data_IF_679414546759
#
_entry.id   IF_679414546759
#
_cell.length_a   1.000
_cell.length_b   1.000
_cell.length_c   1.000
_cell.angle_alpha   90.00
_cell.angle_beta   90.00
_cell.angle_gamma   90.00
#
_symmetry.space_group_name_H-M   'P 1'
#
loop_
_entity.id
_entity.type
_entity.pdbx_description
1 polymer ?
#
# COMPACT_ATOMS: atom_id res chain seq x y z
N UNK A 1 23.73 -8.02 -20.49
CA UNK A 1 22.69 -9.26 -19.14
C UNK A 1 21.30 -8.10 -19.30
N UNK A 2 20.59 -9.06 -19.22
CA UNK A 2 19.35 -8.13 -19.37
C UNK A 2 18.40 -8.65 -18.13
N UNK A 3 18.76 -9.26 -17.00
CA UNK A 3 17.81 -9.95 -16.14
C UNK A 3 18.21 -9.78 -14.64
N UNK A 4 18.31 -8.55 -14.47
CA UNK A 4 18.48 -8.16 -12.58
C UNK A 4 17.96 -6.45 -12.55
N UNK A 5 16.62 -6.29 -13.50
CA UNK A 5 16.21 -4.79 -13.17
C UNK A 5 15.03 -5.44 -12.67
N UNK A 6 14.34 -6.47 -12.78
CA UNK A 6 12.64 -6.25 -12.59
C UNK A 6 12.35 -6.83 -11.39
N UNK A 7 12.82 -6.93 -10.09
CA UNK A 7 12.38 -7.04 -8.86
C UNK A 7 12.34 -6.64 -7.78
N UNK A 8 11.97 -5.23 -7.86
CA UNK A 8 12.46 -3.83 -6.89
C UNK A 8 11.70 -3.08 -7.15
N UNK A 9 10.33 -3.35 -7.53
CA UNK A 9 9.14 -2.15 -7.32
C UNK A 9 8.29 -1.76 -6.17
N UNK A 10 8.07 -0.72 -6.03
CA UNK A 10 6.91 -0.11 -5.24
C UNK A 10 6.89 -0.44 -3.11
N UNK A 11 7.86 -0.81 -3.05
CA UNK A 11 7.41 -1.16 -1.62
C UNK A 11 7.70 -0.48 -0.61
N UNK A 12 7.64 0.95 -1.12
CA UNK A 12 7.91 1.77 -0.98
C UNK A 12 6.59 2.89 -0.31
N UNK A 13 5.26 2.55 -0.99
CA UNK A 13 4.06 2.54 -1.00
C UNK A 13 3.47 2.45 0.33
N UNK A 14 2.63 1.17 0.63
CA UNK A 14 2.05 1.42 1.54
C UNK A 14 2.00 1.86 3.56
N UNK A 15 3.83 1.15 3.49
CA UNK A 15 3.76 1.51 4.77
C UNK A 15 5.07 2.51 4.50
N UNK A 16 5.29 3.01 3.41
CA UNK A 16 6.23 4.17 3.15
C UNK A 16 5.93 5.41 2.50
N UNK A 17 5.09 5.74 2.40
CA UNK A 17 3.79 6.39 1.75
C UNK A 17 3.56 7.20 3.37
N UNK A 18 4.52 7.49 4.23
CA UNK A 18 4.99 8.37 5.70
C UNK A 18 4.94 9.78 4.88
N UNK A 19 3.86 10.83 3.87
CA UNK A 19 3.76 12.00 3.95
C UNK A 19 5.17 12.74 3.16
N UNK A 20 5.47 12.36 2.14
CA UNK A 20 6.43 13.18 1.64
C UNK A 20 8.35 13.13 1.02
N UNK A 21 8.84 13.87 0.23
CA UNK A 21 10.08 13.87 0.31
C UNK A 21 10.77 14.90 1.18
N UNK A 22 11.68 15.09 1.82
CA UNK A 22 12.05 15.82 2.67
C UNK A 22 12.01 16.84 2.53
N UNK A 23 11.97 17.54 0.68
CA UNK A 23 11.74 18.94 0.48
C UNK A 23 10.50 19.47 0.80
N UNK A 24 9.76 18.91 0.74
CA UNK A 24 7.88 18.99 0.21
C UNK A 24 7.43 19.19 2.21
N UNK A 25 8.68 18.32 3.22
CA UNK A 25 8.52 18.61 4.33
C UNK A 25 8.58 19.36 4.70
N UNK A 26 9.24 20.61 4.54
CA UNK A 26 9.33 21.73 5.07
C UNK A 26 8.00 22.54 4.94
N UNK A 27 6.97 22.20 4.40
CA UNK A 27 5.94 23.00 3.64
C UNK A 27 4.54 22.31 4.78
N UNK A 28 4.48 21.32 4.63
CA UNK A 28 3.68 20.11 5.33
C UNK A 28 3.27 20.13 6.77
N UNK A 29 2.29 21.03 7.33
CA UNK A 29 2.38 20.92 8.64
C UNK A 29 1.81 20.04 9.75
N UNK A 30 2.61 18.76 9.68
CA UNK A 30 2.37 17.78 10.72
C UNK A 30 3.75 17.94 11.69
N UNK A 31 3.72 17.59 12.81
CA UNK A 31 4.48 17.64 13.36
C UNK A 31 5.19 16.44 14.22
N UNK A 32 6.01 16.11 14.80
CA UNK A 32 6.46 14.51 14.90
C UNK A 32 5.83 13.97 15.86
N UNK A 33 4.75 14.55 16.48
CA UNK A 33 4.02 14.15 17.66
C UNK A 33 2.61 13.77 16.77
N UNK A 34 1.99 14.43 15.90
CA UNK A 34 1.34 14.14 15.46
C UNK A 34 1.19 13.24 13.88
N UNK A 35 3.06 12.85 13.65
CA UNK A 35 3.64 11.67 12.80
C UNK A 35 2.91 10.25 13.79
N UNK A 36 3.74 10.38 15.15
CA UNK A 36 4.06 9.50 15.57
C UNK A 36 2.26 9.13 16.45
N UNK A 37 1.19 10.17 16.37
CA UNK A 37 -0.33 9.56 16.98
C UNK A 37 -1.03 9.09 15.29
N UNK A 38 -0.75 9.22 14.00
CA UNK A 38 -1.18 8.64 13.00
C UNK A 38 -0.56 7.57 12.83
N UNK A 39 1.18 7.37 12.78
CA UNK A 39 1.71 6.18 11.65
C UNK A 39 2.47 5.36 12.84
N UNK A 40 2.54 5.51 14.33
CA UNK A 40 2.81 5.31 14.92
C UNK A 40 4.88 5.47 15.32
N UNK A 41 5.75 4.36 16.09
CA UNK A 41 6.93 4.18 16.27
C UNK A 41 7.44 3.44 14.94
N UNK A 42 6.83 3.24 13.66
CA UNK A 42 6.89 2.58 12.80
C UNK A 42 7.86 3.73 11.39
N UNK A 43 7.76 4.83 11.68
CA UNK A 43 7.91 5.96 11.05
C UNK A 43 9.46 6.48 10.89
N UNK A 44 10.47 6.51 9.67
CA UNK A 44 11.92 6.95 10.13
C UNK A 44 12.07 7.67 9.06
N UNK A 45 12.77 8.97 8.86
CA UNK A 45 13.54 9.78 8.00
C UNK A 45 14.33 8.80 7.13
N UNK A 46 15.14 8.33 7.42
CA UNK A 46 15.76 7.11 6.58
C UNK A 46 14.87 6.78 5.70
N UNK A 47 13.99 6.14 5.81
CA UNK A 47 13.00 5.29 4.80
C UNK A 47 12.61 6.14 4.31
N UNK A 48 12.12 7.74 4.39
CA UNK A 48 12.10 8.70 3.31
C UNK A 48 12.98 9.24 2.00
N UNK A 49 14.08 9.41 3.05
CA UNK A 49 15.32 9.66 1.50
C UNK A 49 15.69 8.82 0.71
N UNK A 50 15.25 6.97 1.15
CA UNK A 50 15.42 6.06 0.62
C UNK A 50 14.44 5.67 -0.39
N UNK A 51 13.05 6.60 -0.19
CA UNK A 51 12.16 6.50 -1.08
C UNK A 51 12.38 7.33 -2.53
N UNK A 52 12.45 8.63 -2.27
CA UNK A 52 12.44 9.52 -2.44
C UNK A 52 14.33 9.00 -3.88
N UNK A 53 15.25 8.57 -3.55
CA UNK A 53 16.63 8.58 -4.12
C UNK A 53 16.02 7.49 -5.27
N UNK A 54 14.94 5.97 -5.12
CA UNK A 54 14.58 5.91 -6.08
C UNK A 54 13.18 5.68 -6.72
N UNK A 55 12.13 6.23 -6.42
CA UNK A 55 11.17 6.44 -6.98
C UNK A 55 11.46 7.98 -8.08
N UNK A 56 11.75 8.92 -6.94
CA UNK A 56 11.85 10.38 -6.98
C UNK A 56 11.66 10.40 -8.87
N UNK A 57 12.13 9.60 -9.36
CA UNK A 57 11.05 10.07 -11.20
C UNK A 57 10.54 9.23 -11.62
N UNK A 58 9.61 8.39 -10.65
CA UNK A 58 8.27 7.81 -11.43
C UNK A 58 7.21 8.89 -11.77
N UNK A 59 6.18 8.88 -12.44
CA UNK A 59 5.01 9.48 -12.43
C UNK A 59 3.85 8.91 -11.25
N UNK A 60 3.99 7.77 -10.60
CA UNK A 60 3.32 7.46 -9.83
C UNK A 60 3.68 8.37 -8.01
N UNK A 61 5.17 8.66 -8.12
CA UNK A 61 5.63 9.15 -6.91
C UNK A 61 5.24 10.36 -6.77
N UNK A 62 5.61 11.15 -8.40
CA UNK A 62 4.62 12.68 -8.91
C UNK A 62 3.73 12.73 -8.52
N UNK A 63 2.83 11.70 -8.69
CA UNK A 63 0.97 12.03 -8.70
C UNK A 63 0.70 11.97 -7.35
N UNK A 64 1.12 10.79 -6.77
CA UNK A 64 1.44 11.02 -4.81
C UNK A 64 1.40 12.08 -4.43
N UNK A 65 2.69 12.49 -4.60
CA UNK A 65 2.83 13.30 -3.94
C UNK A 65 2.18 15.17 -4.06
N UNK A 66 1.77 14.93 -5.18
CA UNK A 66 0.69 16.48 -5.67
C UNK A 66 -0.76 15.69 -5.50
N UNK A 67 -1.30 14.63 -5.22
CA UNK A 67 -2.38 14.80 -4.11
C UNK A 67 -2.04 14.81 -2.85
N UNK A 68 -1.29 14.07 -1.97
CA UNK A 68 -0.97 13.86 -0.69
C UNK A 68 -0.17 15.19 -0.43
N UNK A 69 0.49 16.44 -1.36
CA UNK A 69 0.55 17.84 -0.76
C UNK A 69 -0.79 18.94 0.02
N UNK A 70 -1.81 18.34 -0.10
CA UNK A 70 -2.88 18.90 0.21
C UNK A 70 -3.28 18.34 1.47
N UNK A 71 -3.13 17.54 2.22
CA UNK A 71 -3.63 16.58 3.47
C UNK A 71 -3.64 17.13 4.24
N UNK A 72 -4.62 17.70 5.07
CA UNK A 72 -4.66 17.89 6.36
C UNK A 72 -4.31 15.90 7.50
N UNK A 73 -4.31 16.44 8.32
CA UNK A 73 -4.43 15.72 10.16
C UNK A 73 -5.95 15.14 9.64
N UNK A 74 -6.84 15.54 9.15
CA UNK A 74 -8.51 14.58 8.74
C UNK A 74 -8.29 13.80 7.82
N UNK A 75 -7.78 14.30 7.05
CA UNK A 75 -7.74 13.70 5.42
C UNK A 75 -6.64 12.51 5.52
N UNK A 76 -5.59 12.66 6.53
CA UNK A 76 -4.75 11.42 7.18
C UNK A 76 -5.73 10.19 7.61
N UNK A 77 -6.32 10.77 8.66
CA UNK A 77 -7.46 10.08 9.95
C UNK A 77 -8.23 9.53 8.68
N UNK A 78 -8.48 9.50 8.04
CA UNK A 78 -9.78 9.07 7.06
C UNK A 78 -9.17 8.21 6.00
N UNK A 79 -7.57 8.70 5.47
CA UNK A 79 -6.92 7.33 4.83
C UNK A 79 -6.31 6.65 5.53
N UNK A 80 -5.85 6.49 6.78
CA UNK A 80 -5.91 5.69 7.84
C UNK A 80 -6.85 4.53 8.02
N UNK A 81 -8.44 5.24 8.19
CA UNK A 81 -9.67 4.04 8.36
C UNK A 81 -9.97 3.11 7.53
N UNK A 82 -9.74 3.93 6.32
CA UNK A 82 -10.28 3.05 4.83
C UNK A 82 -8.92 2.19 4.77
N UNK A 83 -7.23 2.12 4.94
CA UNK A 83 -6.68 1.32 4.90
C UNK A 83 -6.99 0.28 6.23
N UNK A 84 -7.66 0.34 7.22
CA UNK A 84 -7.61 -0.77 8.89
C UNK A 84 -8.93 -1.19 8.59
N UNK A 85 -9.93 -0.46 7.63
CA UNK A 85 -10.69 -1.37 6.86
C UNK A 85 -10.52 -2.29 6.29
N UNK A 86 -9.71 -2.18 5.11
CA UNK A 86 -9.56 -3.26 4.10
C UNK A 86 -8.92 -4.44 4.60
N UNK A 87 -8.11 -4.17 5.68
CA UNK A 87 -7.18 -5.10 6.72
C UNK A 87 -8.16 -6.22 7.52
N UNK A 88 -8.85 -5.38 7.98
CA UNK A 88 -9.91 -5.96 8.80
C UNK A 88 -11.14 -6.72 7.77
N UNK A 89 -11.34 -6.52 6.47
CA UNK A 89 -12.49 -7.22 5.72
C UNK A 89 -11.48 -8.37 5.33
N UNK A 90 -9.95 -8.54 5.33
CA UNK A 90 -8.94 -9.50 5.06
C UNK A 90 -9.12 -10.40 6.52
N UNK A 91 -8.70 -9.80 7.00
CA UNK A 91 -9.16 -10.74 8.29
C UNK A 91 -10.11 -11.43 8.70
N UNK A 92 -11.03 -10.86 8.47
CA UNK A 92 -12.26 -11.72 9.16
C UNK A 92 -12.73 -12.29 7.93
N UNK A 93 -12.02 -12.30 6.97
CA UNK A 93 -12.58 -13.63 5.32
C UNK A 93 -10.92 -14.60 5.70
N UNK A 94 -10.35 -14.61 6.66
CA UNK A 94 -9.29 -15.60 7.15
C UNK A 94 -9.83 -16.36 8.34
N UNK A 95 -9.99 -15.33 9.38
CA UNK A 95 -11.22 -16.31 10.18
C UNK A 95 -12.21 -16.88 9.78
N UNK A 96 -13.08 -16.54 9.12
CA UNK A 96 -14.20 -17.31 8.50
C UNK A 96 -13.70 -19.01 7.73
N UNK A 97 -12.58 -19.21 7.17
CA UNK A 97 -11.51 -19.80 6.58
C UNK A 97 -11.83 -19.43 5.19
N UNK A 98 -12.44 -18.74 4.74
CA UNK A 98 -12.73 -18.16 3.38
C UNK A 98 -11.31 -18.30 2.36
N UNK A 99 -10.94 -18.77 1.38
CA UNK A 99 -10.24 -18.99 0.65
C UNK A 99 -9.76 -17.60 -0.57
N UNK A 100 -8.55 -17.11 -0.49
CA UNK A 100 -7.92 -15.77 -1.12
C UNK A 100 -8.90 -15.64 -2.54
N UNK A 101 -9.48 -17.50 -2.68
CA UNK A 101 -9.90 -16.77 -4.47
C UNK A 101 -11.34 -16.79 -4.60
N UNK A 102 -12.14 -16.59 -2.87
CA UNK A 102 -13.52 -16.38 -2.76
C UNK A 102 -13.69 -14.85 -3.32
N UNK A 103 -14.83 -14.46 -3.31
CA UNK A 103 -15.48 -12.85 -3.98
C UNK A 103 -15.06 -11.95 -2.77
N UNK A 104 -15.38 -12.30 -1.67
CA UNK A 104 -15.40 -11.90 -0.81
C UNK A 104 -13.64 -11.31 -0.19
N UNK A 105 -13.32 -11.89 -0.92
CA UNK A 105 -11.22 -11.71 -0.42
C UNK A 105 -11.30 -10.91 -1.45
N UNK A 106 -11.34 -10.96 -2.91
CA UNK A 106 -11.09 -10.38 -3.99
C UNK A 106 -12.07 -8.88 -4.17
N UNK A 107 -12.82 -9.34 -3.04
CA UNK A 107 -13.53 -7.52 -2.88
C UNK A 107 -13.06 -6.93 -2.21
N UNK A 108 -12.35 -7.52 -1.08
CA UNK A 108 -11.41 -6.78 0.34
C UNK A 108 -9.93 -5.95 -0.92
N UNK A 109 -9.36 -7.31 -1.95
CA UNK A 109 -8.42 -7.01 -2.75
C UNK A 109 -8.69 -5.76 -3.42
N UNK A 110 -10.10 -5.74 -3.92
CA UNK A 110 -10.75 -4.60 -5.25
C UNK A 110 -10.93 -3.21 -4.07
N UNK A 111 -11.39 -2.99 -3.10
CA UNK A 111 -11.59 -2.10 -1.87
C UNK A 111 -10.32 -1.67 -2.01
N UNK A 112 -8.92 -2.05 -1.75
CA UNK A 112 -7.57 -1.83 -1.39
C UNK A 112 -7.29 -1.55 -2.25
N UNK A 113 -7.33 -1.84 -3.47
CA UNK A 113 -6.89 -1.30 -5.05
C UNK A 113 -7.15 0.01 -5.40
N UNK A 114 -8.95 -0.05 -4.74
CA UNK A 114 -9.51 1.62 -5.25
C UNK A 114 -9.06 2.57 -4.16
N UNK A 115 -8.59 2.14 -2.59
CA UNK A 115 -8.31 3.51 -1.89
C UNK A 115 -6.44 3.48 -2.04
N UNK A 116 -5.89 2.83 -2.74
CA UNK A 116 -5.04 3.07 -3.40
C UNK A 116 -4.70 4.32 -4.47
N UNK A 117 -5.62 3.54 -5.13
CA UNK A 117 -5.82 4.30 -6.43
C UNK A 117 -6.55 5.60 -6.53
N UNK A 118 -7.26 5.97 -5.47
CA UNK A 118 -7.95 7.49 -5.32
C UNK A 118 -7.52 8.33 -4.28
N UNK A 119 -6.37 7.69 -3.29
CA UNK A 119 -5.72 8.46 -2.11
C UNK A 119 -3.97 9.27 -2.94
N UNK A 120 -3.66 8.18 -3.64
CA UNK A 120 -2.28 8.19 -3.98
C UNK A 120 -1.89 8.65 -5.63
N UNK A 121 -2.24 7.32 -6.44
CA UNK A 121 -1.32 7.47 -7.44
C UNK A 121 -2.29 6.20 -9.10
N UNK A 122 -2.76 6.59 -9.56
CA UNK A 122 -3.29 5.58 -10.87
C UNK A 122 -2.81 4.34 -10.73
N UNK A 123 -3.77 3.11 -10.15
CA UNK A 123 -3.44 1.49 -10.13
C UNK A 123 -4.16 0.86 -10.40
N UNK A 124 -3.56 0.07 -12.00
CA UNK A 124 -4.26 -1.19 -12.32
C UNK A 124 -4.17 -2.16 -11.75
N UNK A 125 -5.39 -2.98 -12.32
CA UNK A 125 -5.38 -4.70 -11.56
C UNK A 125 -3.97 -5.31 -11.87
N UNK A 126 -3.11 -5.07 -12.65
CA UNK A 126 -1.86 -5.81 -12.85
C UNK A 126 -0.65 -4.79 -11.94
N UNK A 127 -0.77 -3.60 -12.05
CA UNK A 127 -0.06 -2.68 -10.82
C UNK A 127 -0.29 -3.15 -9.76
N UNK A 128 -1.46 -3.83 -9.16
CA UNK A 128 -1.92 -4.10 -7.62
C UNK A 128 -1.28 -5.50 -7.77
N UNK A 129 -1.57 -6.46 -8.76
CA UNK A 129 -0.62 -7.63 -8.55
C UNK A 129 0.98 -7.65 -8.25
N UNK A 130 1.38 -6.61 -8.84
CA UNK A 130 2.85 -6.21 -9.13
C UNK A 130 3.05 -5.97 -7.19
N UNK A 131 2.18 -5.01 -6.58
CA UNK A 131 2.23 -4.67 -5.48
C UNK A 131 2.10 -6.08 -4.75
N UNK A 132 1.06 -6.96 -4.62
CA UNK A 132 0.60 -8.16 -4.02
C UNK A 132 2.33 -8.99 -3.67
N UNK A 133 2.79 -9.50 -4.74
CA UNK A 133 4.16 -10.42 -4.88
C UNK A 133 5.41 -10.01 -4.20
N UNK A 134 5.03 -8.10 -4.34
CA UNK A 134 6.35 -7.52 -3.77
C UNK A 134 6.09 -7.40 -2.11
N UNK A 135 4.72 -7.37 -1.33
CA UNK A 135 4.16 -7.52 0.04
C UNK A 135 5.23 -8.75 1.13
N UNK A 136 5.03 -10.17 0.08
CA UNK A 136 5.69 -10.86 0.40
C UNK A 136 7.06 -11.09 0.11
N UNK A 137 7.81 -9.94 -0.78
CA UNK A 137 9.17 -10.66 -1.19
C UNK A 137 10.41 -9.60 -0.35
N UNK A 138 10.31 -8.88 0.74
CA UNK A 138 10.66 -8.26 1.71
C UNK A 138 10.07 -8.19 3.28
N UNK A 139 10.63 -9.11 3.85
CA UNK A 139 9.91 -9.44 5.39
C UNK A 139 9.46 -8.41 6.10
N UNK A 140 9.95 -6.36 5.98
CA UNK A 140 9.28 -5.24 6.63
C UNK A 140 8.27 -5.46 6.25
N UNK A 141 7.36 -5.34 5.00
CA UNK A 141 6.50 -5.33 4.61
C UNK A 141 5.28 -6.46 4.79
N UNK A 142 6.27 -7.55 4.84
CA UNK A 142 4.84 -8.74 5.02
C UNK A 142 4.33 -8.72 6.69
N UNK A 143 5.60 -8.37 7.65
CA UNK A 143 5.31 -8.29 8.67
C UNK A 143 4.09 -7.28 9.03
N UNK A 144 3.98 -6.60 8.66
CA UNK A 144 2.46 -5.32 8.70
C UNK A 144 1.14 -6.03 8.58
N UNK A 145 0.81 -7.53 8.14
CA UNK A 145 0.48 -8.04 7.82
C UNK A 145 0.16 -9.11 9.06
N UNK A 146 1.19 -9.85 9.19
CA UNK A 146 1.73 -10.72 10.39
C UNK A 146 1.48 -10.34 11.41
N UNK A 147 2.18 -9.25 11.41
CA UNK A 147 1.82 -8.50 12.70
C UNK A 147 0.08 -8.30 13.02
N UNK A 148 -0.89 -8.44 11.92
CA UNK A 148 -2.44 -8.04 12.21
C UNK A 148 -2.71 -9.91 12.51
N UNK A 149 -2.37 -11.01 11.76
CA UNK A 149 -2.69 -12.18 11.33
C UNK A 149 -1.62 -13.17 10.99
N UNK A 150 -0.80 -14.04 11.39
CA UNK A 150 -0.56 -15.11 10.67
C UNK A 150 -0.65 -15.62 9.60
N UNK A 151 0.17 -15.78 8.21
CA UNK A 151 -0.12 -15.99 7.04
C UNK A 151 -0.99 -14.91 6.64
N UNK A 152 -1.17 -13.89 7.12
CA UNK A 152 -2.23 -12.68 5.75
C UNK A 152 -1.28 -11.73 4.74
N UNK A 153 0.02 -11.87 4.97
CA UNK A 153 0.58 -11.16 3.72
C UNK A 153 0.29 -12.07 2.82
N UNK A 154 0.71 -13.51 2.84
CA UNK A 154 0.68 -14.30 1.68
C UNK A 154 -0.82 -14.56 1.22
N UNK A 155 -2.19 -14.18 2.06
CA UNK A 155 -3.33 -14.30 2.17
C UNK A 155 -3.82 -13.19 1.13
N UNK A 156 -3.69 -12.13 1.50
CA UNK A 156 -3.59 -10.44 0.42
C UNK A 156 -3.14 -10.73 -0.87
N UNK A 157 -1.99 -11.20 -1.00
CA UNK A 157 -0.88 -11.01 -2.02
C UNK A 157 -2.21 -12.41 -2.86
N UNK A 158 -2.32 -13.61 -2.32
CA UNK A 158 -3.09 -14.05 -3.30
C UNK A 158 -4.39 -13.51 -3.32
N UNK A 159 -5.31 -13.04 -2.94
CA UNK A 159 -6.46 -12.23 -3.05
C UNK A 159 -6.09 -11.67 -3.99
N UNK A 160 -5.57 -10.71 -3.76
CA UNK A 160 -4.95 -9.17 -5.03
C UNK A 160 -4.55 -10.33 -6.48
N UNK A 161 -3.87 -11.37 -6.67
CA UNK A 161 -3.60 -11.69 -7.45
C UNK A 161 -5.45 -12.37 -8.24
N UNK A 162 -5.96 -12.79 -7.36
CA UNK A 162 -7.52 -13.46 -8.13
C UNK A 162 -8.27 -12.80 -8.31
N UNK A 163 -7.88 -11.32 -7.34
CA UNK A 163 -9.17 -10.38 -8.06
C UNK A 163 -8.13 -9.57 -9.45
N UNK A 164 -7.06 -9.55 -9.88
CA UNK A 164 -6.34 -9.05 -10.99
C UNK A 164 -6.66 -10.18 -12.59
N UNK A 165 -7.12 -11.38 -11.84
CA UNK A 165 -7.47 -12.55 -13.25
C UNK A 165 -8.78 -12.13 -13.24
N UNK A 166 -9.95 -12.06 -12.04
CA UNK A 166 -11.34 -11.26 -12.36
C UNK A 166 -11.31 -10.42 -12.90
N UNK A 167 -10.32 -9.25 -13.02
CA UNK A 167 -10.67 -8.10 -13.28
C UNK A 167 -10.16 -8.51 -15.09
N UNK A 168 -9.33 -9.14 -15.66
CA UNK A 168 -8.71 -9.86 -16.76
C UNK A 168 -9.76 -10.37 -17.58
N UNK A 169 -10.79 -11.15 -16.95
CA UNK A 169 -11.46 -11.70 -17.37
C UNK A 169 -13.14 -10.97 -17.90
N UNK A 170 -13.11 -10.06 -17.11
CA UNK A 170 -14.13 -9.06 -17.23
C UNK A 170 -14.14 -8.23 -18.37
N UNK A 171 -12.85 -8.14 -19.47
CA UNK A 171 -12.39 -7.77 -20.60
C UNK A 171 -11.99 -8.30 -21.33
N UNK A 172 -12.56 -9.69 -21.29
CA UNK A 172 -12.82 -10.72 -22.36
C UNK A 172 -14.11 -11.04 -23.27
#
# INVERSE_FOLDING_TARGET
MALTLTRLQHVAVCRRLGFASKKEMSGIKLTKEEQKELFGDGFSEEYADEAEQWWGETEAWKQSQRRTSKYTKDDWAEVKAEMDATNAAFASAMTDGAPATSERAMDAAEAHRMHIQNQFYDLTPEGHRNLGDMYVADPRFSKTYEDIKPGMAQYVRDAIHANADRAAGQQS
#
